data_IF_584049678669
#
_entry.id   IF_584049678669
#
_cell.length_a   1.000
_cell.length_b   1.000
_cell.length_c   1.000
_cell.angle_alpha   90.00
_cell.angle_beta   90.00
_cell.angle_gamma   90.00
#
_symmetry.space_group_name_H-M   'P 1'
#
loop_
_entity.id
_entity.type
_entity.pdbx_description
1 polymer ?
#
# COMPACT_ATOMS: atom_id res chain seq x y z
N UNK A 1 -11.52 -3.73 -7.76
CA UNK A 1 -10.97 -2.84 -6.76
C UNK A 1 -11.33 -1.22 -7.50
N UNK A 2 -11.47 -1.28 -8.75
CA UNK A 2 -12.06 0.30 -9.66
C UNK A 2 -12.62 0.85 -8.96
N UNK A 3 -14.21 0.01 -9.02
CA UNK A 3 -15.20 0.58 -8.21
C UNK A 3 -15.10 1.31 -6.79
N UNK A 4 -14.08 0.34 -6.29
CA UNK A 4 -14.19 1.07 -4.82
C UNK A 4 -13.22 2.19 -4.32
N UNK A 5 -12.78 1.98 -5.55
CA UNK A 5 -11.57 3.62 -5.59
C UNK A 5 -12.28 4.53 -5.86
N UNK A 6 -13.31 4.43 -6.96
CA UNK A 6 -14.00 5.52 -7.82
C UNK A 6 -15.13 6.28 -6.44
N UNK A 7 -15.90 5.01 -5.68
CA UNK A 7 -16.70 5.56 -4.17
C UNK A 7 -16.27 6.10 -3.89
N UNK A 8 -14.87 5.70 -3.49
CA UNK A 8 -14.29 6.81 -2.24
C UNK A 8 -13.85 8.19 -3.05
N UNK A 9 -13.31 8.63 -4.05
CA UNK A 9 -12.85 9.26 -5.17
C UNK A 9 -14.38 10.21 -4.92
N UNK A 10 -15.04 9.95 -5.15
CA UNK A 10 -16.81 10.47 -5.49
C UNK A 10 -17.26 10.91 -4.24
N UNK A 11 -17.05 9.94 -3.07
CA UNK A 11 -17.55 10.57 -1.67
C UNK A 11 -16.55 11.28 -0.83
N UNK A 12 -15.14 11.97 -1.48
CA UNK A 12 -14.38 13.03 -1.61
C UNK A 12 -13.29 12.47 0.17
N UNK A 13 -13.65 11.58 0.27
CA UNK A 13 -12.38 10.44 0.83
C UNK A 13 -11.22 10.38 0.15
N UNK A 14 -11.09 10.37 -0.90
CA UNK A 14 -9.50 10.63 -1.54
C UNK A 14 -9.60 11.18 -2.79
N UNK A 15 -8.68 11.83 -2.91
CA UNK A 15 -8.89 13.04 -3.93
C UNK A 15 -8.74 12.44 -5.63
N UNK A 16 -9.06 13.15 -6.21
CA UNK A 16 -8.94 12.68 -8.15
C UNK A 16 -7.36 11.63 -8.48
N UNK A 17 -6.37 12.57 -8.39
CA UNK A 17 -5.23 12.36 -8.68
C UNK A 17 -4.68 10.57 -7.51
N UNK A 18 -4.66 11.03 -6.26
CA UNK A 18 -5.05 9.77 -5.62
C UNK A 18 -5.54 8.60 -5.97
N UNK A 19 -6.91 8.48 -6.26
CA UNK A 19 -7.64 7.83 -6.72
C UNK A 19 -6.75 7.37 -7.92
N UNK A 20 -6.28 8.07 -9.29
CA UNK A 20 -5.67 7.36 -10.66
C UNK A 20 -4.38 6.91 -10.06
N UNK A 21 -3.21 7.20 -9.08
CA UNK A 21 -2.54 6.71 -8.73
C UNK A 21 -2.86 5.17 -8.41
N UNK A 22 -3.85 5.25 -7.41
CA UNK A 22 -4.14 4.30 -6.97
C UNK A 22 -4.82 3.21 -7.84
N UNK A 23 -5.28 3.61 -8.68
CA UNK A 23 -5.65 2.51 -9.85
C UNK A 23 -4.07 1.92 -10.84
N UNK A 24 -3.22 3.00 -11.01
CA UNK A 24 -2.22 2.51 -11.27
C UNK A 24 -1.40 1.34 -10.02
N UNK A 25 -1.19 1.87 -9.21
CA UNK A 25 -0.70 0.49 -7.80
C UNK A 25 -1.32 -0.66 -7.87
N UNK A 26 -2.76 -0.66 -8.43
CA UNK A 26 -3.24 -1.77 -8.32
C UNK A 26 -3.36 -3.04 -9.84
N UNK A 27 -3.05 -1.70 -10.75
CA UNK A 27 -2.48 -2.58 -12.49
C UNK A 27 -0.77 -3.00 -12.06
N UNK A 28 0.08 -2.26 -11.40
CA UNK A 28 1.19 -2.37 -10.99
C UNK A 28 1.01 -3.96 -10.35
N UNK A 29 0.56 -3.68 -9.20
CA UNK A 29 0.33 -5.12 -8.00
C UNK A 29 0.03 -6.67 -8.91
N UNK A 30 -0.49 -6.62 -9.97
CA UNK A 30 -1.72 -7.37 -10.75
C UNK A 30 -0.47 -7.61 -12.04
N UNK A 31 -0.25 -6.66 -12.66
CA UNK A 31 0.48 -7.45 -13.99
C UNK A 31 2.17 -6.95 -14.11
N UNK A 32 2.56 -6.36 -12.70
CA UNK A 32 4.40 -6.26 -13.06
C UNK A 32 4.64 -6.95 -11.79
N UNK A 33 4.04 -7.46 -10.47
CA UNK A 33 4.67 -7.80 -9.80
C UNK A 33 3.66 -9.10 -9.24
N UNK A 34 3.03 -9.32 -10.12
CA UNK A 34 2.11 -11.08 -9.63
C UNK A 34 1.71 -11.37 -8.43
N UNK A 35 1.69 -10.17 -7.70
CA UNK A 35 0.94 -10.04 -6.19
C UNK A 35 -1.01 -10.79 -6.11
N UNK A 36 -1.01 -11.06 -5.26
CA UNK A 36 -2.91 -11.76 -5.67
C UNK A 36 -3.68 -10.00 -5.12
N UNK A 37 -3.14 -8.76 -5.86
CA UNK A 37 -4.11 -7.96 -5.71
C UNK A 37 -5.69 -8.07 -5.42
N UNK A 38 -6.40 -9.18 -6.01
CA UNK A 38 -7.45 -9.20 -5.57
C UNK A 38 -7.92 -10.64 -4.76
N UNK A 39 -7.10 -10.22 -3.89
CA UNK A 39 -7.54 -11.20 -2.74
C UNK A 39 -7.86 -10.17 -1.49
N UNK A 40 -8.43 -10.53 -0.27
CA UNK A 40 -8.10 -10.27 1.09
C UNK A 40 -7.69 -9.34 1.33
N UNK A 41 -6.13 -9.72 1.39
CA UNK A 41 -5.05 -9.03 1.77
C UNK A 41 -4.34 -7.68 0.84
N UNK A 42 -5.09 -8.30 -0.48
CA UNK A 42 -5.01 -6.93 -1.41
C UNK A 42 -6.05 -5.49 -1.50
N UNK A 43 -7.16 -6.19 -0.58
CA UNK A 43 -8.22 -5.20 -0.11
C UNK A 43 -7.86 -4.07 0.73
N UNK A 44 -7.33 -4.90 1.86
CA UNK A 44 -6.51 -4.09 2.81
C UNK A 44 -5.61 -3.36 2.56
N UNK A 45 -4.65 -3.69 2.02
CA UNK A 45 -3.04 -3.13 1.46
C UNK A 45 -3.54 -1.80 0.51
N UNK A 46 -4.43 -1.88 -0.55
CA UNK A 46 -5.03 -1.22 -1.14
C UNK A 46 -5.59 0.65 -0.02
N UNK A 47 -6.48 -0.09 0.56
CA UNK A 47 -7.49 0.78 1.26
C UNK A 47 -6.91 1.30 2.22
N UNK A 48 -5.52 0.89 2.91
CA UNK A 48 -4.63 1.43 3.79
C UNK A 48 -3.95 2.27 2.99
N UNK A 49 -3.46 2.18 1.89
CA UNK A 49 -2.24 2.54 1.30
C UNK A 49 -2.77 4.10 0.99
N UNK A 50 -4.42 4.33 0.21
CA UNK A 50 -5.13 5.36 -0.19
C UNK A 50 -5.27 6.21 1.74
N UNK A 51 -5.23 5.62 1.90
CA UNK A 51 -5.52 6.55 3.33
C UNK A 51 -4.57 7.01 4.14
N UNK A 52 -3.32 6.34 4.29
CA UNK A 52 -2.24 6.79 4.14
C UNK A 52 -1.67 8.09 3.67
N UNK A 53 -1.66 8.07 2.22
CA UNK A 53 -1.47 9.25 1.39
C UNK A 53 -2.34 10.32 1.45
N UNK A 54 -3.78 9.95 1.91
CA UNK A 54 -4.73 11.11 2.23
C UNK A 54 -4.71 11.78 3.61
N UNK A 55 -3.80 10.77 4.81
CA UNK A 55 -3.56 11.44 6.00
C UNK A 55 -2.44 12.41 5.97
N UNK A 56 -1.15 11.61 4.81
CA UNK A 56 0.07 12.48 4.72
C UNK A 56 -0.43 14.05 3.99
N UNK A 57 -1.20 13.62 3.04
CA UNK A 57 -1.06 14.85 2.44
C UNK A 57 -2.11 16.33 3.33
N UNK A 58 -3.21 15.65 4.33
CA UNK A 58 -4.02 16.09 5.11
C UNK A 58 -3.11 17.03 6.55
N UNK A 59 -1.39 16.33 6.42
CA UNK A 59 -0.83 16.75 7.79
C UNK A 59 -1.47 15.83 9.03
N UNK A 60 -2.40 14.63 8.67
CA UNK A 60 -2.81 13.77 9.67
C UNK A 60 -1.24 13.18 10.14
N UNK A 61 -1.13 12.74 11.63
CA UNK A 61 0.04 11.79 11.93
C UNK A 61 -0.26 10.93 12.82
N UNK A 62 -0.36 9.82 12.61
CA UNK A 62 -0.56 8.48 13.33
C UNK A 62 1.01 8.32 14.00
N UNK A 63 0.72 7.43 15.60
CA UNK A 63 1.92 6.92 15.80
C UNK A 63 2.64 5.67 15.28
N UNK A 64 3.84 5.24 14.72
CA UNK A 64 4.46 4.49 14.36
C UNK A 64 4.39 3.54 14.14
N UNK A 65 4.57 2.34 13.50
CA UNK A 65 4.31 1.06 14.01
C UNK A 65 5.31 0.46 14.44
N UNK A 66 4.93 -0.65 15.43
CA UNK A 66 5.85 -1.22 16.89
C UNK A 66 6.94 -1.64 15.90
N UNK A 67 8.31 -1.38 16.77
CA UNK A 67 9.27 -2.14 15.98
C UNK A 67 9.94 -3.25 16.47
N UNK A 68 9.48 -3.75 17.03
CA UNK A 68 9.06 -5.47 16.97
C UNK A 68 9.19 -6.06 15.43
N UNK A 69 7.60 -5.81 15.22
CA UNK A 69 7.06 -5.81 14.13
C UNK A 69 8.10 -5.31 12.78
N UNK A 70 8.36 -4.52 13.02
CA UNK A 70 9.43 -3.67 11.68
C UNK A 70 10.45 -4.82 11.54
N UNK A 71 10.78 -5.28 12.99
CA UNK A 71 12.31 -6.49 12.94
C UNK A 71 11.68 -7.60 12.15
N UNK A 72 10.44 -7.70 12.32
CA UNK A 72 10.29 -8.99 11.46
C UNK A 72 9.88 -8.86 10.08
N UNK A 73 9.36 -7.83 9.56
CA UNK A 73 9.54 -7.81 8.33
C UNK A 73 10.45 -7.16 7.69
N UNK A 74 11.37 -6.90 7.70
CA UNK A 74 13.08 -6.45 7.78
C UNK A 74 13.93 -7.79 7.69
N UNK A 75 13.88 -8.51 8.60
CA UNK A 75 14.54 -10.12 8.63
C UNK A 75 13.72 -10.92 7.53
N UNK A 76 13.02 -10.90 6.62
CA UNK A 76 12.34 -11.82 5.91
C UNK A 76 13.38 -11.76 4.88
N UNK A 77 13.10 -12.98 3.77
CA UNK A 77 14.01 -13.40 2.49
C UNK A 77 13.61 -12.79 1.53
N UNK A 78 12.25 -11.82 1.83
CA UNK A 78 11.76 -10.74 0.67
C UNK A 78 11.50 -9.96 1.14
N UNK A 79 12.64 -8.83 1.92
CA UNK A 79 12.68 -7.87 2.28
C UNK A 79 13.16 -6.79 1.08
N UNK A 80 13.99 -7.23 0.45
CA UNK A 80 14.48 -5.95 -0.66
C UNK A 80 13.52 -6.39 -1.91
N UNK A 81 12.80 -7.45 -2.27
CA UNK A 81 10.98 -7.19 -2.95
C UNK A 81 10.56 -6.49 -2.48
N UNK A 82 10.07 -6.49 -1.41
CA UNK A 82 8.95 -5.64 -0.41
C UNK A 82 9.28 -4.39 -1.10
N UNK A 83 11.21 -3.65 -0.14
CA UNK A 83 11.18 -2.45 -0.56
C UNK A 83 11.85 -1.50 -1.58
N UNK A 84 11.81 -2.78 -2.74
CA UNK A 84 11.52 -2.58 -4.56
C UNK A 84 10.33 -1.97 -5.12
N UNK A 85 9.41 -2.95 -4.37
CA UNK A 85 7.99 -2.51 -4.34
C UNK A 85 7.17 -1.20 -4.28
N UNK A 86 7.43 -1.16 -2.95
CA UNK A 86 7.15 -0.14 -1.86
C UNK A 86 7.84 1.02 -2.65
N UNK A 87 8.96 1.74 -2.54
CA UNK A 87 9.48 2.38 -3.89
C UNK A 87 8.98 2.95 -4.96
N UNK A 88 8.93 1.34 -5.65
CA UNK A 88 8.07 1.94 -7.13
C UNK A 88 6.35 2.10 -6.87
N UNK A 89 6.26 1.81 -6.02
CA UNK A 89 4.25 2.13 -5.90
C UNK A 89 4.14 3.56 -5.29
N UNK A 90 5.40 4.24 -4.53
CA UNK A 90 4.78 5.66 -4.38
C UNK A 90 5.79 6.29 -5.36
N UNK A 91 6.36 6.29 -6.77
CA UNK A 91 6.28 6.79 -7.51
C UNK A 91 5.47 7.61 -7.79
N UNK A 92 4.53 6.76 -8.24
CA UNK A 92 2.85 7.29 -8.54
C UNK A 92 2.08 8.23 -7.92
N UNK A 93 2.68 9.30 -7.07
CA UNK A 93 2.17 10.12 -6.26
C UNK A 93 3.47 10.83 -6.20
N UNK A 94 2.64 12.44 -6.11
CA UNK A 94 3.26 13.38 -5.86
C UNK A 94 3.35 13.60 -4.45
N UNK A 95 2.09 13.44 -3.24
CA UNK A 95 2.45 13.39 -1.88
C UNK A 95 3.36 12.53 -1.38
N UNK A 96 4.55 13.41 -0.46
CA UNK A 96 5.51 12.65 0.76
C UNK A 96 4.63 11.60 1.23
N UNK A 97 4.59 10.52 1.42
CA UNK A 97 4.06 9.65 2.88
C UNK A 97 5.01 10.65 3.72
N UNK A 98 4.25 10.24 4.83
CA UNK A 98 4.96 10.69 6.15
C UNK A 98 5.59 9.02 6.86
N UNK A 99 6.39 10.13 7.92
CA UNK A 99 7.78 8.16 7.82
C UNK A 99 6.85 7.41 8.99
N UNK A 100 5.68 7.69 9.76
CA UNK A 100 5.10 6.96 10.61
C UNK A 100 4.15 5.79 9.52
N UNK A 101 3.41 6.59 8.72
CA UNK A 101 2.97 5.65 7.64
C UNK A 101 3.72 4.45 7.12
N UNK A 102 4.98 4.38 6.70
CA UNK A 102 6.35 4.01 6.25
C UNK A 102 6.05 2.03 6.75
N UNK A 103 5.87 2.30 8.10
CA UNK A 103 5.91 1.02 8.81
C UNK A 103 4.62 0.28 8.50
N UNK A 104 3.57 0.78 8.40
CA UNK A 104 2.53 0.14 8.00
C UNK A 104 2.49 -0.14 6.60
N UNK A 105 2.48 0.94 5.35
CA UNK A 105 2.74 0.34 3.86
C UNK A 105 3.58 -0.95 4.11
N UNK A 106 4.89 -1.55 4.45
CA UNK A 106 5.52 -2.31 4.80
C UNK A 106 5.06 -3.60 4.98
N UNK A 107 4.03 -3.78 5.96
CA UNK A 107 3.38 -4.54 6.59
C UNK A 107 2.40 -5.06 5.92
N UNK A 108 1.33 -4.35 5.20
CA UNK A 108 0.96 -4.40 4.14
C UNK A 108 0.91 -5.43 3.20
N UNK A 109 2.71 -4.79 2.55
CA UNK A 109 3.01 -5.84 1.10
C UNK A 109 3.47 -6.81 1.84
N UNK A 110 4.33 -7.10 2.78
CA UNK A 110 4.70 -8.23 3.78
C UNK A 110 2.98 -9.00 3.50
N UNK A 111 2.62 -8.72 4.04
CA UNK A 111 0.95 -9.73 4.31
C UNK A 111 0.50 -9.71 2.99
N UNK A 112 0.79 -9.31 1.42
CA UNK A 112 0.13 -9.50 0.52
C UNK A 112 1.09 -10.73 0.04
N UNK A 113 2.56 -10.56 0.16
CA UNK A 113 3.27 -11.38 -0.31
C UNK A 113 3.21 -12.52 0.65
N UNK A 114 2.17 -12.63 1.81
CA UNK A 114 2.50 -14.16 2.32
C UNK A 114 1.20 -14.94 1.76
N UNK A 115 0.41 -14.02 1.41
CA UNK A 115 -0.94 -14.44 0.80
C UNK A 115 -0.62 -14.73 -0.64
N UNK A 116 0.28 -14.69 -1.84
CA UNK A 116 0.52 -15.12 -2.93
C UNK A 116 1.48 -16.28 -2.98
N UNK A 117 2.06 -16.82 -1.75
CA UNK A 117 3.11 -17.97 -1.07
C UNK A 117 1.63 -19.17 -0.57
N UNK A 118 0.37 -18.80 -0.33
CA UNK A 118 -0.66 -19.99 0.52
C UNK A 118 -1.06 -19.90 -0.89
N UNK A 119 -1.19 -19.58 -2.30
CA UNK A 119 -1.94 -19.62 -3.36
C UNK A 119 -1.71 -20.38 -3.96
N UNK A 120 -0.58 -21.31 -3.82
CA UNK A 120 0.26 -22.24 -4.59
C UNK A 120 -0.11 -23.41 -3.72
#
# INVERSE_FOLDING_TARGET
>A
MENRLNLLCEAGIIDQDICRGMMQVVHQLDEKWHLPVFSEQGEIAITHMANALMRSRRGEVIEPLDEEFMAEITSSAHWDEIHQLHQALLQEFDVTLHANETGYLLANWYGLWGAAQQAV
#
